data_IF_195250964625
#
_entry.id   IF_195250964625
#
_cell.length_a   1.000
_cell.length_b   1.000
_cell.length_c   1.000
_cell.angle_alpha   90.00
_cell.angle_beta   90.00
_cell.angle_gamma   90.00
#
_symmetry.space_group_name_H-M   'P 1'
#
loop_
_entity.id
_entity.type
_entity.pdbx_description
1 polymer ?
#
# COMPACT_ATOMS: atom_id res chain seq x y z
N UNK A 1 -36.87 -11.41 -3.66
CA UNK A 1 -35.65 -10.96 -4.85
C UNK A 1 -34.39 -10.23 -4.82
N UNK A 2 -33.60 -10.23 -3.90
CA UNK A 2 -32.59 -9.22 -3.56
C UNK A 2 -31.52 -9.83 -3.23
N UNK A 3 -31.15 -11.13 -4.04
CA UNK A 3 -30.25 -11.83 -3.85
C UNK A 3 -29.38 -12.34 -5.03
N UNK A 4 -29.02 -10.63 -6.34
CA UNK A 4 -28.36 -11.17 -7.39
C UNK A 4 -27.38 -10.04 -6.99
N UNK A 5 -26.68 -9.19 -6.10
CA UNK A 5 -25.28 -8.73 -6.01
C UNK A 5 -24.33 -8.96 -5.80
N UNK A 6 -23.99 -10.45 -5.73
CA UNK A 6 -22.57 -10.38 -5.14
C UNK A 6 -21.47 -10.63 -6.84
N UNK A 7 -21.35 -9.18 -7.29
CA UNK A 7 -20.77 -9.12 -8.07
C UNK A 7 -19.18 -9.18 -7.51
N UNK A 8 -18.56 -10.04 -7.43
CA UNK A 8 -16.96 -10.33 -7.25
C UNK A 8 -16.47 -9.17 -7.93
N UNK A 9 -16.74 -8.27 -6.52
CA UNK A 9 -15.97 -7.11 -7.24
C UNK A 9 -14.60 -7.37 -7.01
N UNK A 10 -14.27 -7.15 -8.33
CA UNK A 10 -12.38 -7.22 -8.45
C UNK A 10 -11.33 -6.39 -8.41
N UNK A 11 -10.87 -6.70 -7.29
CA UNK A 11 -10.32 -5.58 -6.00
C UNK A 11 -9.21 -5.38 -7.10
N UNK A 12 -8.84 -4.65 -7.93
CA UNK A 12 -7.65 -4.33 -8.12
C UNK A 12 -6.55 -3.33 -7.28
N UNK A 13 -5.54 -4.56 -7.16
CA UNK A 13 -4.56 -3.76 -6.73
C UNK A 13 -3.53 -3.53 -7.26
N UNK A 14 -2.95 -2.36 -6.90
CA UNK A 14 -2.05 -1.26 -7.81
C UNK A 14 -0.43 -1.34 -6.79
N UNK A 15 0.97 -1.58 -6.62
CA UNK A 15 1.96 -1.06 -6.42
C UNK A 15 2.86 -0.58 -7.07
N UNK A 16 2.79 0.93 -6.71
CA UNK A 16 3.58 1.89 -6.96
C UNK A 16 4.73 1.31 -6.72
N UNK A 17 6.34 1.25 -7.23
CA UNK A 17 7.64 1.55 -6.87
C UNK A 17 8.34 2.48 -7.45
N UNK A 18 9.29 3.64 -6.41
CA UNK A 18 9.89 4.81 -6.90
C UNK A 18 11.52 3.89 -6.11
N UNK A 19 12.20 3.68 -6.92
CA UNK A 19 13.50 3.05 -6.99
C UNK A 19 14.65 3.75 -7.94
N UNK A 20 16.10 3.67 -7.11
CA UNK A 20 16.74 4.06 -8.31
C UNK A 20 17.30 5.23 -8.93
N UNK A 21 16.09 6.77 -8.37
CA UNK A 21 16.41 7.38 -8.34
C UNK A 21 15.95 8.81 -7.26
N UNK A 22 16.50 9.25 -6.75
CA UNK A 22 15.95 10.02 -5.48
C UNK A 22 16.13 9.68 -4.32
N UNK A 23 14.87 9.51 -3.11
CA UNK A 23 15.00 9.44 -2.45
C UNK A 23 13.61 7.57 -2.82
N UNK A 24 13.85 6.77 -2.40
CA UNK A 24 12.91 5.12 -2.72
C UNK A 24 11.89 5.02 -1.71
N UNK A 25 10.65 5.09 -2.58
CA UNK A 25 9.50 5.05 -1.76
C UNK A 25 8.73 4.06 -2.64
N UNK A 26 7.46 3.18 -1.91
CA UNK A 26 6.33 2.21 -2.49
C UNK A 26 4.88 2.83 -1.36
N UNK A 27 3.86 2.88 -2.87
CA UNK A 27 2.64 2.83 -2.52
C UNK A 27 1.83 1.78 -3.39
N UNK A 28 0.54 1.76 -2.43
CA UNK A 28 0.03 0.78 -2.63
C UNK A 28 -1.12 1.73 -2.76
N UNK A 29 -2.02 0.88 -4.13
CA UNK A 29 -3.62 1.38 -4.65
C UNK A 29 -4.50 0.82 -4.40
N UNK A 30 -5.67 1.31 -4.22
CA UNK A 30 -6.86 0.13 -4.31
C UNK A 30 -7.94 0.60 -4.97
N UNK A 31 -8.30 0.28 -6.04
CA UNK A 31 -9.68 1.07 -6.98
C UNK A 31 -9.78 2.76 -6.50
N UNK A 32 -8.36 3.37 -7.05
CA UNK A 32 -8.59 4.86 -7.18
C UNK A 32 -8.21 5.40 -5.44
N UNK A 33 -8.34 4.72 -4.49
CA UNK A 33 -7.92 4.79 -3.13
C UNK A 33 -6.16 4.22 -2.97
N UNK A 34 -5.87 5.46 -2.79
CA UNK A 34 -4.50 5.39 -1.87
C UNK A 34 -4.57 4.08 -0.49
N UNK A 35 -4.30 3.29 -0.27
CA UNK A 35 -4.20 2.35 0.42
C UNK A 35 -2.99 2.47 1.13
N UNK A 36 -1.53 2.35 1.18
CA UNK A 36 -0.61 2.63 2.29
C UNK A 36 0.78 3.54 1.09
N UNK A 37 1.44 4.23 1.72
CA UNK A 37 2.17 4.73 0.80
C UNK A 37 3.27 5.36 2.09
N UNK A 38 4.79 4.79 1.72
CA UNK A 38 5.91 5.29 2.63
C UNK A 38 7.09 5.62 2.01
N UNK A 39 7.95 5.86 2.74
CA UNK A 39 9.21 6.21 2.00
C UNK A 39 10.19 5.96 2.79
N UNK A 40 11.29 5.02 1.85
CA UNK A 40 12.52 3.97 1.97
C UNK A 40 13.30 4.73 3.43
N UNK A 41 13.65 5.68 3.03
CA UNK A 41 14.48 6.70 3.87
C UNK A 41 14.11 6.64 5.63
N UNK A 42 12.37 6.98 5.87
CA UNK A 42 11.88 7.08 6.76
C UNK A 42 11.97 5.35 7.55
N UNK A 43 11.93 4.50 7.10
CA UNK A 43 12.52 3.34 7.60
C UNK A 43 14.03 2.82 8.19
N UNK A 44 14.60 3.39 6.60
CA UNK A 44 16.07 3.26 6.58
C UNK A 44 17.06 4.01 7.76
N UNK A 45 16.82 5.15 7.99
CA UNK A 45 17.21 6.42 8.45
C UNK A 45 18.52 6.52 7.83
N UNK A 46 18.69 6.06 6.60
CA UNK A 46 19.82 6.61 5.65
C UNK A 46 18.66 7.82 4.80
N UNK A 47 19.65 8.93 4.52
CA UNK A 47 19.24 10.02 4.05
C UNK A 47 19.82 9.86 2.60
N UNK A 48 19.24 9.85 1.14
CA UNK A 48 19.44 9.68 -0.20
C UNK A 48 19.40 8.13 -0.42
N UNK A 49 19.03 6.94 -0.02
CA UNK A 49 18.98 5.59 -0.09
C UNK A 49 18.82 5.58 -1.54
N UNK A 50 19.38 5.31 -2.38
CA UNK A 50 18.82 5.27 -4.08
C UNK A 50 18.46 3.77 -4.11
N UNK A 51 18.75 3.16 -3.52
CA UNK A 51 18.96 1.42 -3.34
C UNK A 51 17.11 1.19 -2.98
N UNK A 52 17.02 0.06 -3.96
CA UNK A 52 15.30 -0.63 -3.90
C UNK A 52 14.87 -0.50 -2.74
N UNK A 53 13.56 -0.24 -2.77
CA UNK A 53 13.16 0.08 -1.53
C UNK A 53 12.60 -0.94 -0.61
N UNK A 54 13.16 -2.06 -0.04
CA UNK A 54 13.04 -3.58 0.95
C UNK A 54 11.88 -3.15 1.50
N UNK A 55 12.46 -1.54 2.74
CA UNK A 55 11.95 -1.97 4.02
C UNK A 55 10.15 -1.78 4.01
N UNK A 56 10.51 -0.64 2.82
CA UNK A 56 8.92 0.32 2.68
C UNK A 56 8.22 -1.08 1.96
N UNK A 57 8.59 -2.00 0.89
CA UNK A 57 7.67 -2.76 0.19
C UNK A 57 7.51 -3.58 1.55
N UNK A 58 8.56 -4.11 2.37
CA UNK A 58 7.99 -5.49 3.08
C UNK A 58 6.60 -4.66 4.30
N UNK A 59 6.95 -3.48 4.81
CA UNK A 59 5.83 -2.72 5.11
C UNK A 59 4.51 -2.50 5.04
N UNK A 60 4.79 -2.62 3.32
CA UNK A 60 3.31 -2.46 2.68
C UNK A 60 2.76 -4.06 2.30
N UNK A 61 3.50 -5.27 2.32
CA UNK A 61 3.17 -6.63 1.80
C UNK A 61 1.85 -7.03 3.37
N UNK A 62 3.33 -6.52 4.35
CA UNK A 62 2.81 -6.85 5.93
C UNK A 62 1.43 -6.19 6.38
N UNK A 63 1.06 -4.70 5.67
CA UNK A 63 -0.18 -4.35 5.80
C UNK A 63 -1.23 -4.82 5.03
N UNK A 64 -0.81 -5.47 3.94
CA UNK A 64 -1.96 -5.88 2.78
C UNK A 64 -2.36 -7.19 3.50
N UNK A 65 -1.29 -8.65 4.38
CA UNK A 65 -1.44 -9.44 4.70
C UNK A 65 -2.00 -9.53 6.11
N UNK A 66 -2.46 -8.15 7.18
CA UNK A 66 -3.37 -7.96 8.25
C UNK A 66 -4.84 -7.61 7.46
N UNK A 67 -4.57 -6.87 6.36
CA UNK A 67 -6.22 -6.27 5.86
C UNK A 67 -6.78 -7.18 4.87
N UNK A 68 -6.33 -8.42 4.32
CA UNK A 68 -6.95 -9.21 3.38
C UNK A 68 -7.53 -10.29 4.32
N UNK A 69 -7.51 -10.58 6.08
CA UNK A 69 -7.92 -11.18 7.02
C UNK A 69 -9.00 -10.69 7.32
N UNK A 70 -9.28 -9.11 7.15
CA UNK A 70 -10.91 -8.84 7.34
C UNK A 70 -11.47 -8.29 5.79
N UNK A 71 -12.27 -8.74 5.24
CA UNK A 71 -12.67 -8.13 3.99
C UNK A 71 -13.70 -7.16 4.34
N UNK A 72 -14.15 -6.88 5.55
CA UNK A 72 -15.25 -6.29 5.76
C UNK A 72 -14.80 -5.25 6.97
N UNK A 73 -14.27 -4.12 6.07
CA UNK A 73 -14.31 -2.87 6.99
C UNK A 73 -13.31 -1.87 6.16
N UNK A 74 -14.28 -0.86 5.39
CA UNK A 74 -14.16 0.44 4.48
C UNK A 74 -13.41 1.17 5.89
N UNK A 75 -12.65 1.97 5.50
CA UNK A 75 -11.95 2.93 6.44
C UNK A 75 -10.02 3.38 6.53
N UNK A 76 -10.10 4.12 5.23
CA UNK A 76 -8.89 4.42 5.30
C UNK A 76 -9.01 5.86 6.36
N UNK A 77 -8.27 4.85 7.28
CA UNK A 77 -7.62 5.99 8.33
C UNK A 77 -6.46 6.90 7.84
N UNK A 78 -7.17 7.88 8.09
CA UNK A 78 -6.19 9.08 7.28
C UNK A 78 -4.99 8.99 8.28
N UNK A 79 -4.02 8.69 8.48
CA UNK A 79 -2.96 9.03 8.88
C UNK A 79 -2.49 10.44 8.15
N UNK A 80 -2.80 11.38 8.88
CA UNK A 80 -2.01 12.90 9.29
C UNK A 80 -0.51 12.68 9.35
N UNK A 81 0.28 12.92 8.00
CA UNK A 81 1.70 13.22 8.44
C UNK A 81 1.69 14.29 9.21
#
# INVERSE_FOLDING_TARGET
MRALFDICEVRMFILGISAYYHDSAVCILRDDEILFALQEERLSRKKGDESFPKLALKSALDFLALKCENPIRGGAEKSRI
#
